data_IF_099086605350
#
_entry.id   IF_099086605350
#
_cell.length_a   1.000
_cell.length_b   1.000
_cell.length_c   1.000
_cell.angle_alpha   90.00
_cell.angle_beta   90.00
_cell.angle_gamma   90.00
#
_symmetry.space_group_name_H-M   'P 1'
#
loop_
_entity.id
_entity.type
_entity.pdbx_description
1 polymer ?
#
# COMPACT_ATOMS: atom_id res chain seq x y z
N UNK A 1 11.41 -14.49 3.84
CA UNK A 1 11.42 -13.88 5.61
C UNK A 1 10.24 -13.03 5.81
N UNK A 2 9.87 -13.61 7.30
CA UNK A 2 8.63 -12.72 7.16
C UNK A 2 8.85 -11.96 8.18
N UNK A 3 8.70 -10.65 7.84
CA UNK A 3 8.80 -9.30 8.21
C UNK A 3 8.98 -9.43 10.18
N UNK A 4 8.58 -10.73 10.79
CA UNK A 4 8.77 -11.42 12.00
C UNK A 4 9.92 -11.18 12.77
N UNK A 5 10.62 -11.86 11.43
CA UNK A 5 12.27 -12.11 11.83
C UNK A 5 13.20 -11.62 11.63
N UNK A 6 12.92 -10.23 12.39
CA UNK A 6 14.10 -9.14 11.81
C UNK A 6 14.73 -8.82 12.93
N UNK A 7 15.93 -9.41 13.59
CA UNK A 7 16.59 -9.28 14.46
C UNK A 7 17.65 -8.76 15.07
N UNK A 8 17.64 -7.33 14.51
CA UNK A 8 18.52 -6.36 14.44
C UNK A 8 17.98 -4.81 15.69
N UNK A 9 18.81 -4.29 16.45
CA UNK A 9 18.08 -3.34 17.00
C UNK A 9 17.91 -2.13 16.53
N UNK A 10 18.24 -2.08 15.11
CA UNK A 10 17.53 -0.86 14.21
C UNK A 10 16.15 -1.55 13.92
N UNK A 11 15.66 -2.75 14.02
CA UNK A 11 14.32 -3.19 13.59
C UNK A 11 13.28 -3.18 14.22
N UNK A 12 13.67 -3.36 15.63
CA UNK A 12 12.93 -3.15 16.94
C UNK A 12 11.82 -1.86 16.92
N UNK A 13 12.40 -0.64 16.51
CA UNK A 13 11.05 0.32 16.34
C UNK A 13 10.66 0.48 14.73
N UNK A 14 11.46 -0.29 13.71
CA UNK A 14 10.65 0.16 12.34
C UNK A 14 9.37 -0.70 12.07
N UNK A 15 9.15 -1.85 12.69
CA UNK A 15 7.72 -2.70 12.29
C UNK A 15 7.32 -1.73 13.57
N UNK A 16 7.04 -1.92 14.82
CA UNK A 16 5.99 -1.48 15.53
C UNK A 16 5.09 0.60 15.17
N UNK A 17 6.48 1.41 13.96
CA UNK A 17 6.21 2.29 13.74
C UNK A 17 5.71 2.38 12.31
N UNK A 18 5.58 1.20 11.60
CA UNK A 18 4.76 0.75 10.69
C UNK A 18 3.33 0.33 10.57
N UNK A 19 3.39 -0.73 11.80
CA UNK A 19 1.92 -1.08 12.34
C UNK A 19 1.25 -0.39 13.39
N UNK A 20 1.60 0.45 13.61
CA UNK A 20 1.26 1.57 14.90
C UNK A 20 0.63 2.92 14.15
N UNK A 21 1.18 2.81 12.68
CA UNK A 21 1.14 4.10 12.07
C UNK A 21 -0.17 4.74 11.79
N UNK A 22 -0.40 6.01 11.91
CA UNK A 22 -2.21 6.41 11.23
C UNK A 22 -2.35 6.66 10.26
N UNK A 23 -1.30 6.57 9.32
CA UNK A 23 -1.53 6.14 7.95
C UNK A 23 -1.45 4.90 7.39
N UNK A 24 -2.25 4.66 6.53
CA UNK A 24 -2.19 3.25 6.23
C UNK A 24 -0.70 2.80 5.16
N UNK A 25 -0.05 1.63 5.42
CA UNK A 25 1.11 1.34 5.35
C UNK A 25 0.82 -0.05 4.36
N UNK A 26 1.41 -0.18 3.72
CA UNK A 26 1.08 -1.54 2.19
C UNK A 26 2.86 -1.87 2.17
N UNK A 27 3.41 -2.89 2.10
CA UNK A 27 4.51 -3.66 1.34
C UNK A 27 4.18 -4.39 0.66
N UNK A 28 4.99 -4.45 -0.79
CA UNK A 28 4.25 -5.91 -1.73
C UNK A 28 6.34 -6.41 -2.01
N UNK A 29 5.79 -7.68 -1.88
CA UNK A 29 7.51 -8.34 -2.52
C UNK A 29 7.83 -8.15 -3.96
N UNK A 30 8.99 -8.79 -4.49
CA UNK A 30 9.14 -8.32 -5.72
C UNK A 30 8.23 -8.77 -6.96
N UNK A 31 7.52 -9.79 -6.48
CA UNK A 31 6.08 -10.36 -7.56
C UNK A 31 4.85 -9.56 -7.24
N UNK A 32 5.02 -8.23 -6.48
CA UNK A 32 4.03 -7.51 -6.69
C UNK A 32 2.85 -8.04 -5.97
N UNK A 33 2.93 -8.64 -4.69
CA UNK A 33 2.28 -9.72 -3.46
C UNK A 33 2.18 -8.65 -2.22
N UNK A 34 1.33 -8.69 -1.74
CA UNK A 34 1.75 -7.58 -0.35
C UNK A 34 1.90 -8.81 0.51
N UNK A 35 3.10 -8.36 1.24
CA UNK A 35 3.61 -8.71 2.76
C UNK A 35 3.27 -7.99 3.47
N UNK A 36 3.28 -6.93 3.65
CA UNK A 36 2.47 -5.86 4.64
C UNK A 36 1.37 -4.96 4.23
N UNK A 37 0.65 -4.89 5.44
CA UNK A 37 -1.16 -3.94 5.56
C UNK A 37 -1.31 -4.35 6.99
N UNK A 38 -0.82 -2.47 7.60
CA UNK A 38 -1.33 -2.75 8.66
C UNK A 38 -2.15 -2.02 8.83
N UNK A 39 -3.15 -1.98 10.10
CA UNK A 39 -4.69 -1.80 10.76
C UNK A 39 -5.30 -0.64 9.96
N UNK A 40 -4.39 0.85 9.89
CA UNK A 40 -4.81 2.06 9.31
C UNK A 40 -5.40 1.12 7.82
N UNK A 41 -4.49 0.82 6.86
CA UNK A 41 -4.88 0.56 5.56
C UNK A 41 -6.17 -0.53 5.60
N UNK A 42 -6.18 -1.68 6.95
CA UNK A 42 -7.62 -2.05 6.36
C UNK A 42 -8.79 -1.00 6.66
N UNK A 43 -8.79 0.02 7.35
CA UNK A 43 -9.99 0.99 7.95
C UNK A 43 -10.07 1.52 6.34
N UNK A 44 -9.03 2.46 5.81
CA UNK A 44 -9.23 2.73 4.70
C UNK A 44 -9.61 2.31 3.49
N UNK A 45 -9.59 1.33 3.31
CA UNK A 45 -9.95 0.22 1.89
C UNK A 45 -10.87 -0.69 2.47
N UNK A 46 -10.88 -1.16 3.80
CA UNK A 46 -12.53 -2.08 4.26
C UNK A 46 -11.82 -3.71 4.03
N UNK A 47 -10.66 -4.09 3.39
CA UNK A 47 -10.32 -5.38 3.99
C UNK A 47 -9.88 -5.52 4.98
N UNK A 48 -9.13 -6.84 5.02
CA UNK A 48 -8.65 -7.49 6.34
C UNK A 48 -7.38 -8.05 5.74
N UNK A 49 -6.50 -7.69 6.57
CA UNK A 49 -5.18 -8.54 6.59
C UNK A 49 -4.89 -9.76 5.49
N UNK A 50 -5.75 -10.72 6.47
CA UNK A 50 -5.90 -11.73 6.23
C UNK A 50 -6.35 -12.21 4.47
N UNK A 51 -6.89 -11.20 3.96
CA UNK A 51 -7.58 -11.22 2.87
C UNK A 51 -6.42 -10.64 1.82
N UNK A 52 -5.82 -9.60 2.01
CA UNK A 52 -5.01 -8.78 1.21
C UNK A 52 -3.31 -9.46 0.78
N UNK A 53 -3.04 -10.26 2.29
CA UNK A 53 -1.73 -10.80 1.75
C UNK A 53 -1.48 -12.24 1.53
N UNK A 54 0.02 -11.99 0.02
CA UNK A 54 -0.10 -12.54 -0.09
C UNK A 54 -0.94 -12.79 -1.73
N UNK A 55 -1.46 -11.74 -2.32
CA UNK A 55 -2.81 -10.98 -2.98
C UNK A 55 -1.94 -10.07 -4.18
N UNK A 56 -2.01 -10.23 -5.34
CA UNK A 56 -1.52 -8.88 -6.14
C UNK A 56 -2.06 -7.67 -5.53
N UNK A 57 -1.19 -6.55 -5.35
CA UNK A 57 -1.56 -4.92 -4.98
C UNK A 57 -2.94 -4.47 -5.77
N UNK A 58 -2.96 -4.92 -7.07
CA UNK A 58 -3.80 -4.20 -7.90
C UNK A 58 -5.10 -4.73 -7.43
N UNK A 59 -5.58 -5.23 -6.39
CA UNK A 59 -6.51 -5.22 -5.46
C UNK A 59 -6.79 -4.08 -5.02
N UNK A 60 -5.34 -3.66 -4.55
CA UNK A 60 -6.16 -2.17 -4.02
C UNK A 60 -6.44 -1.23 -4.65
N UNK A 61 -6.10 -1.31 -6.01
CA UNK A 61 -5.80 -0.16 -6.80
C UNK A 61 -7.16 -0.04 -7.88
N UNK A 62 -7.72 1.57 -7.51
CA UNK A 62 -8.97 1.40 -8.60
C UNK A 62 -8.66 0.85 -10.17
N UNK A 63 -9.88 0.34 -10.53
CA UNK A 63 -9.94 -0.29 -11.67
C UNK A 63 -9.28 0.61 -12.60
N UNK A 64 -9.96 1.51 -13.03
CA UNK A 64 -9.37 2.26 -13.81
C UNK A 64 -7.92 2.62 -14.48
N UNK A 65 -7.33 2.43 -13.06
CA UNK A 65 -5.93 2.55 -12.65
C UNK A 65 -4.88 1.72 -13.13
N UNK A 66 -5.67 0.54 -12.74
CA UNK A 66 -5.12 -1.27 -12.51
C UNK A 66 -4.16 -1.48 -13.46
N UNK A 67 -4.95 -0.91 -15.29
CA UNK A 67 -3.85 -1.78 -16.15
C UNK A 67 -2.55 -0.73 -16.39
N UNK A 68 -2.18 0.27 -15.53
CA UNK A 68 -1.14 1.43 -16.15
C UNK A 68 -0.35 0.88 -14.91
N UNK A 69 -0.85 0.05 -13.73
CA UNK A 69 -0.06 -0.03 -12.18
C UNK A 69 0.93 -0.61 -12.17
N UNK A 70 1.25 -2.06 -13.16
CA UNK A 70 2.35 -2.63 -12.86
C UNK A 70 3.35 -2.10 -13.96
N UNK A 71 3.57 -1.16 -14.82
CA UNK A 71 4.45 -0.64 -14.93
C UNK A 71 5.18 0.87 -14.17
N UNK A 72 3.88 1.17 -13.27
CA UNK A 72 4.82 2.21 -12.73
C UNK A 72 5.44 1.51 -11.61
N UNK A 73 5.48 0.41 -11.00
CA UNK A 73 6.16 -0.73 -10.47
C UNK A 73 6.95 -0.73 -10.87
N UNK A 74 7.29 -1.35 -11.66
CA UNK A 74 7.97 -1.70 -12.57
C UNK A 74 9.13 -0.51 -13.08
N UNK A 75 8.53 0.37 -13.17
CA UNK A 75 9.42 1.66 -13.58
C UNK A 75 10.93 2.09 -12.07
N UNK A 76 10.10 2.58 -11.27
CA UNK A 76 10.87 2.53 -10.10
C UNK A 76 11.75 1.55 -9.76
N UNK A 77 11.15 0.12 -9.96
CA UNK A 77 12.34 -0.96 -9.20
C UNK A 77 13.73 -1.18 -10.36
N UNK A 78 13.08 -0.50 -11.78
CA UNK A 78 14.53 -0.36 -12.52
C UNK A 78 15.52 1.06 -12.29
N UNK A 79 15.15 1.50 -11.36
CA UNK A 79 15.65 3.09 -10.52
C UNK A 79 15.48 4.14 -11.68
N UNK A 80 14.15 4.16 -12.48
CA UNK A 80 13.32 5.21 -13.17
C UNK A 80 13.44 6.07 -11.92
N UNK A 81 13.40 7.85 -12.16
CA UNK A 81 13.02 8.55 -11.51
C UNK A 81 11.53 8.37 -11.41
N UNK A 82 11.04 7.92 -10.18
CA UNK A 82 9.86 7.38 -9.97
C UNK A 82 8.98 8.55 -10.34
N UNK A 83 7.87 8.20 -11.09
CA UNK A 83 7.07 9.24 -11.58
C UNK A 83 5.80 9.36 -10.61
N UNK A 84 5.65 9.15 -9.58
CA UNK A 84 4.98 9.80 -8.43
C UNK A 84 6.41 9.92 -7.15
N UNK A 85 7.32 9.57 -7.24
CA UNK A 85 8.16 9.99 -5.90
C UNK A 85 7.87 11.74 -5.51
N UNK A 86 7.69 12.00 -4.67
CA UNK A 86 7.31 13.53 -4.34
C UNK A 86 6.44 14.12 -5.09
N UNK A 87 5.64 13.46 -5.32
CA UNK A 87 3.97 13.88 -6.37
C UNK A 87 3.29 13.07 -5.22
N UNK A 88 2.43 13.64 -4.30
CA UNK A 88 0.81 13.31 -3.77
C UNK A 88 -0.12 13.45 -4.72
N UNK A 89 -0.87 12.38 -5.06
CA UNK A 89 -2.14 12.38 -6.04
C UNK A 89 -3.56 12.25 -5.07
N UNK A 90 -4.66 12.79 -5.52
CA UNK A 90 -6.01 12.47 -4.69
C UNK A 90 -6.47 11.57 -5.97
N UNK A 91 -6.45 10.26 -4.99
CA UNK A 91 -7.71 9.35 -5.94
C UNK A 91 -8.69 8.75 -5.48
N UNK A 92 -9.70 8.61 -6.02
CA UNK A 92 -10.48 8.09 -5.36
C UNK A 92 -10.53 6.13 -4.89
N UNK A 93 -10.27 5.79 -4.03
CA UNK A 93 -10.12 4.07 -3.58
C UNK A 93 -11.42 3.64 -3.75
N UNK A 94 -11.48 2.31 -4.21
CA UNK A 94 -12.45 1.45 -4.23
C UNK A 94 -12.90 0.37 -2.95
N UNK A 95 -13.68 0.80 -2.23
CA UNK A 95 -13.93 0.09 -0.71
C UNK A 95 -14.49 -1.38 -1.25
N UNK A 96 -14.23 -2.68 -0.28
CA UNK A 96 -14.35 -3.88 -0.52
C UNK A 96 -16.00 -3.60 -0.54
N UNK A 97 -16.67 -3.21 0.18
CA UNK A 97 -18.23 -3.75 0.22
C UNK A 97 -18.69 -2.03 -0.39
N UNK A 98 -18.59 -1.26 -1.12
CA UNK A 98 -19.49 0.02 -1.54
C UNK A 98 -18.82 0.23 -2.40
N UNK A 99 -20.15 1.34 -3.56
CA UNK A 99 -19.87 1.93 -4.87
C UNK A 99 -19.50 3.42 -4.26
N UNK A 100 -18.86 4.01 -5.08
CA UNK A 100 -18.25 5.03 -4.84
C UNK A 100 -18.77 6.28 -3.36
N UNK A 101 -18.36 5.78 -2.88
CA UNK A 101 -18.14 7.32 -1.24
C UNK A 101 -17.80 6.51 -0.51
N UNK A 102 -16.19 7.52 -0.91
CA UNK A 102 -15.26 7.31 0.58
C UNK A 102 -14.87 8.88 0.29
N UNK A 103 -14.31 9.10 1.68
CA UNK A 103 -13.56 10.83 1.32
C UNK A 103 -12.11 10.94 0.31
N UNK A 104 -12.51 11.68 -0.16
CA UNK A 104 -11.84 12.56 -1.08
C UNK A 104 -10.43 13.02 0.05
N UNK A 105 -9.41 11.81 -0.10
CA UNK A 105 -8.08 11.93 0.80
C UNK A 105 -6.96 13.45 0.82
N UNK A 106 -7.68 14.93 0.69
CA UNK A 106 -7.46 15.70 0.64
C UNK A 106 -6.29 16.17 1.58
N UNK A 107 -4.95 15.92 1.29
CA UNK A 107 -3.72 16.09 2.02
C UNK A 107 -3.34 17.96 0.70
N UNK A 108 -3.27 18.82 1.71
CA UNK A 108 -2.96 20.12 1.18
C UNK A 108 -1.79 20.43 1.42
N UNK A 109 -0.81 20.68 0.44
CA UNK A 109 0.49 21.22 0.86
C UNK A 109 0.68 22.51 2.02
#
# INVERSE_FOLDING_TARGET
>A
MKLTDADTAADGIFFPALEQNMMGAVLINENDEVMFFNPAAEKLWGYKREEVIGNNIDMLIPRDLRPAHPEYIRHNREGGKARVEGMSRELQLEKKTAVKSGPVLRYRK
#
